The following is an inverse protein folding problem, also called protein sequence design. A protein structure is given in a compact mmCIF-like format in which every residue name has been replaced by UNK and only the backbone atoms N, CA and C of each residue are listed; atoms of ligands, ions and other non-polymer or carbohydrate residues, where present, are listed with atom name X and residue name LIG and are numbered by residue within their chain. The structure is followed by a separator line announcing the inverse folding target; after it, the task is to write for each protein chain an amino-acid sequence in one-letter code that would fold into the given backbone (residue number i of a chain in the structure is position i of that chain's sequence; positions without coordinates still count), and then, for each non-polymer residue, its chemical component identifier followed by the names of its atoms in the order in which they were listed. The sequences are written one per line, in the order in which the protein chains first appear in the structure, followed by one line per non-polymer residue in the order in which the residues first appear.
data_IF_445462607849
#
_entry.id   IF_445462607849
#
_cell.length_a   1.000
_cell.length_b   1.000
_cell.length_c   1.000
_cell.angle_alpha   90.00
_cell.angle_beta   90.00
_cell.angle_gamma   90.00
#
_symmetry.space_group_name_H-M   'P 1'
#
loop_
_entity.id
_entity.type
_entity.pdbx_description
1 polymer ?
#
# COMPACT_ATOMS: atom_id res chain seq x y z
N UNK A 1 15.46 -35.92 -27.85
CA UNK A 1 15.47 -35.94 -26.61
C UNK A 1 15.53 -35.08 -25.97
N UNK A 2 14.76 -35.34 -25.00
CA UNK A 2 13.64 -34.18 -24.00
C UNK A 2 14.17 -34.82 -22.68
N UNK A 3 14.90 -33.70 -22.19
CA UNK A 3 16.13 -33.76 -20.30
C UNK A 3 15.07 -33.72 -19.71
N UNK A 4 14.09 -34.72 -19.07
CA UNK A 4 13.45 -34.08 -17.87
C UNK A 4 14.26 -33.56 -16.76
N UNK A 5 13.98 -32.66 -15.88
CA UNK A 5 14.60 -31.67 -15.27
C UNK A 5 14.76 -32.60 -13.77
N UNK A 6 15.98 -32.47 -13.18
CA UNK A 6 15.70 -33.06 -11.83
C UNK A 6 15.00 -33.32 -10.83
N UNK A 7 14.92 -33.95 -10.11
CA UNK A 7 13.40 -34.00 -8.83
C UNK A 7 13.37 -32.94 -7.85
N UNK A 8 14.88 -32.29 -7.54
CA UNK A 8 15.12 -31.08 -6.76
C UNK A 8 14.94 -29.99 -7.52
N UNK A 9 14.61 -29.56 -8.82
CA UNK A 9 13.70 -28.38 -9.09
C UNK A 9 12.00 -28.65 -8.74
N UNK A 10 11.47 -29.71 -8.77
CA UNK A 10 10.03 -29.82 -8.75
C UNK A 10 9.16 -29.72 -7.30
N UNK A 11 10.64 -30.33 -6.25
CA UNK A 11 10.33 -29.59 -5.25
C UNK A 11 10.39 -28.08 -4.81
N UNK A 12 11.24 -27.55 -5.13
CA UNK A 12 11.61 -25.86 -4.94
C UNK A 12 10.59 -24.86 -5.74
N UNK A 13 9.53 -25.37 -6.76
CA UNK A 13 8.44 -24.87 -6.81
C UNK A 13 7.12 -25.00 -6.15
N UNK A 14 7.62 -26.17 -5.22
CA UNK A 14 5.92 -26.29 -3.91
C UNK A 14 5.87 -25.90 -2.75
N UNK A 15 6.99 -25.20 -2.35
CA UNK A 15 7.00 -23.88 -1.40
C UNK A 15 6.69 -22.93 -1.41
N UNK A 16 5.68 -22.09 -2.81
CA UNK A 16 5.55 -21.10 -2.58
C UNK A 16 4.55 -20.86 -0.95
N UNK A 17 4.83 -20.29 -0.16
CA UNK A 17 4.41 -19.62 0.55
C UNK A 17 3.03 -19.21 0.45
N UNK A 18 1.96 -19.32 1.34
CA UNK A 18 0.85 -18.60 0.78
C UNK A 18 1.09 -17.15 0.32
N UNK A 19 1.15 -16.53 -1.05
CA UNK A 19 1.19 -15.39 -1.28
C UNK A 19 0.32 -14.65 -1.08
N UNK A 20 0.41 -14.10 0.29
CA UNK A 20 -0.72 -12.87 0.88
C UNK A 20 -0.86 -11.88 -1.05
N UNK A 21 -2.19 -12.19 -1.46
CA UNK A 21 -2.25 -11.77 -2.60
C UNK A 21 -2.81 -10.55 -2.43
N UNK A 22 -1.63 -9.65 -2.32
CA UNK A 22 -1.47 -8.04 -2.11
C UNK A 22 -2.06 -7.51 -3.55
N UNK A 23 -3.81 -7.34 -2.61
CA UNK A 23 -4.56 -6.73 -3.72
C UNK A 23 -4.27 -5.85 -5.30
N UNK A 24 -3.01 -5.16 -4.39
CA UNK A 24 -2.43 -4.15 -5.34
C UNK A 24 -1.00 -4.46 -5.53
N UNK A 25 -0.65 -4.00 -7.06
CA UNK A 25 1.12 -4.22 -7.59
C UNK A 25 2.06 -3.24 -6.48
N UNK A 26 3.05 -3.71 -6.67
CA UNK A 26 3.82 -2.28 -5.66
C UNK A 26 3.98 -1.12 -6.53
N UNK A 27 4.12 -0.63 -7.78
CA UNK A 27 3.88 -0.01 -8.63
C UNK A 27 2.19 0.94 -7.81
N UNK A 28 1.17 0.49 -8.25
CA UNK A 28 -0.31 0.96 -7.42
C UNK A 28 0.23 1.17 -6.19
N UNK A 29 0.35 1.01 -5.28
CA UNK A 29 0.79 0.63 -4.10
C UNK A 29 2.23 2.39 -4.02
N UNK A 30 2.80 2.06 -4.96
CA UNK A 30 3.52 3.63 -4.95
C UNK A 30 2.34 4.75 -5.55
N UNK A 31 2.01 4.73 -6.37
CA UNK A 31 0.88 5.33 -6.28
C UNK A 31 -0.03 5.72 -5.53
N UNK A 32 -0.63 4.97 -4.63
CA UNK A 32 -1.33 5.49 -4.01
C UNK A 32 -0.67 5.78 -2.32
N UNK A 33 0.46 5.87 -2.46
CA UNK A 33 1.38 6.56 -1.13
C UNK A 33 1.42 8.25 -1.70
N UNK A 34 1.99 8.63 -2.80
CA UNK A 34 2.38 9.89 -3.63
C UNK A 34 1.08 10.60 -3.19
N UNK A 35 -0.08 9.93 -4.37
CA UNK A 35 -1.55 10.42 -3.95
C UNK A 35 -2.10 10.78 -2.23
N UNK A 36 -1.36 10.16 -1.81
CA UNK A 36 -1.76 10.37 0.13
C UNK A 36 -0.70 11.63 0.59
N UNK A 37 0.35 11.63 0.00
CA UNK A 37 1.33 12.45 0.77
C UNK A 37 1.11 13.70 0.03
N UNK A 38 0.37 14.13 -1.59
CA UNK A 38 -0.15 14.90 -2.11
C UNK A 38 -1.54 15.47 -1.59
N UNK A 39 -2.00 14.74 -1.36
CA UNK A 39 -3.51 15.07 -0.28
C UNK A 39 -3.27 15.79 0.46
N UNK A 40 -2.01 14.77 2.12
CA UNK A 40 -1.92 15.45 3.09
C UNK A 40 -0.93 17.15 3.14
N UNK A 41 -0.48 17.17 1.96
CA UNK A 41 0.53 18.52 1.43
C UNK A 41 -0.68 19.40 1.53
N UNK A 42 -1.66 19.63 0.55
CA UNK A 42 -2.62 20.46 0.36
C UNK A 42 -3.28 20.62 1.10
N UNK A 43 -4.04 19.46 2.31
CA UNK A 43 -5.34 19.79 3.10
C UNK A 43 -5.03 19.46 4.42
N UNK A 44 -3.95 19.32 4.86
CA UNK A 44 -3.43 19.47 5.92
C UNK A 44 -2.39 20.19 6.67
N UNK A 45 -1.43 20.35 5.92
CA UNK A 45 0.06 21.19 6.07
C UNK A 45 -0.35 22.61 6.18
N UNK A 46 -1.55 23.29 5.39
CA UNK A 46 -1.99 24.59 5.10
C UNK A 46 -2.30 25.05 7.19
N UNK A 47 -3.25 24.09 7.88
CA UNK A 47 -3.70 24.32 8.94
C UNK A 47 -2.67 23.80 10.28
N UNK A 48 -1.90 23.12 9.44
CA UNK A 48 -0.97 23.00 10.94
C UNK A 48 0.24 23.94 10.71
N UNK A 49 0.86 24.30 9.43
CA UNK A 49 1.68 25.99 8.93
C UNK A 49 1.28 26.82 9.95
N UNK A 50 -0.23 27.15 10.02
CA UNK A 50 -0.86 28.30 11.07
C UNK A 50 -0.94 27.66 12.43
N UNK A 51 -0.70 27.13 12.95
CA UNK A 51 -0.43 26.61 14.18
C UNK A 51 -2.16 25.96 14.34
N UNK A 52 -3.16 25.60 13.49
CA UNK A 52 -3.89 24.77 13.78
C UNK A 52 -4.53 23.69 13.40
N UNK A 53 -5.49 23.03 13.62
CA UNK A 53 -5.74 21.36 12.87
C UNK A 53 -6.96 21.55 12.17
N UNK A 54 -7.26 20.88 10.66
CA UNK A 54 -8.03 20.46 10.19
C UNK A 54 -9.59 20.74 10.75
N UNK A 55 -10.42 21.41 10.10
CA UNK A 55 -11.94 20.95 10.53
C UNK A 55 -12.33 19.56 10.80
N UNK A 56 -13.44 19.26 11.81
CA UNK A 56 -13.61 18.22 11.90
C UNK A 56 -13.73 16.76 10.97
N UNK A 57 -14.60 17.81 10.27
CA UNK A 57 -15.27 16.89 8.65
C UNK A 57 -14.03 17.04 7.86
N UNK A 58 -13.20 17.64 7.69
CA UNK A 58 -11.98 17.12 6.89
C UNK A 58 -11.10 16.62 7.27
N UNK A 59 -10.42 16.36 8.75
CA UNK A 59 -9.83 15.38 9.35
C UNK A 59 -10.46 14.38 9.31
N UNK A 60 -11.96 13.83 9.90
CA UNK A 60 -12.19 12.51 9.37
C UNK A 60 -12.16 11.53 8.14
N UNK A 61 -12.49 12.41 7.15
CA UNK A 61 -12.08 12.45 5.51
C UNK A 61 -10.69 11.80 5.49
N UNK A 62 -9.88 12.90 5.65
CA UNK A 62 -8.58 12.52 5.40
C UNK A 62 -7.86 11.31 6.16
N UNK A 63 -8.57 11.13 7.28
CA UNK A 63 -8.13 9.71 8.04
C UNK A 63 -8.64 8.52 7.80
N UNK A 64 -9.86 8.37 6.88
CA UNK A 64 -10.41 7.23 6.62
C UNK A 64 -9.33 6.71 4.91
N UNK A 65 -8.82 7.96 4.13
CA UNK A 65 -8.22 7.66 3.33
C UNK A 65 -6.28 7.42 3.90
N UNK A 66 -5.85 7.29 5.18
CA UNK A 66 -5.03 7.38 5.57
C UNK A 66 -4.96 5.71 6.30
N UNK A 67 -6.33 5.18 6.70
CA UNK A 67 -6.25 4.07 7.42
C UNK A 67 -6.42 2.96 6.09
N UNK A 68 -7.21 3.31 5.00
CA UNK A 68 -7.70 2.47 3.71
C UNK A 68 -5.85 2.27 3.07
N UNK A 69 -4.91 3.34 2.89
CA UNK A 69 -3.73 3.24 2.60
C UNK A 69 -3.28 2.07 3.46
N UNK A 70 -2.53 2.03 4.85
CA UNK A 70 -2.35 1.55 5.84
C UNK A 70 -2.96 0.54 5.35
N UNK A 71 -4.06 -0.31 5.51
CA UNK A 71 -4.68 -1.70 5.53
C UNK A 71 -3.98 -2.19 4.08
N UNK A 72 -4.04 -1.35 3.02
CA UNK A 72 -3.43 -2.19 1.65
C UNK A 72 -1.89 -2.38 1.67
N UNK A 73 -1.16 -1.74 2.72
CA UNK A 73 0.44 -1.82 3.05
C UNK A 73 0.52 -3.00 3.86
N UNK A 74 -0.49 -2.93 4.36
CA UNK A 74 -0.44 -4.47 5.92
C UNK A 74 -1.39 -5.59 5.07
N UNK A 75 -1.23 -5.83 3.81
CA UNK A 75 -2.13 -7.01 3.28
C UNK A 75 -1.25 -7.29 2.47
#
# INVERSE_FOLDING_TARGET
KLIEPPPSLTKAQGRREPSVEHKHSPDELHGMVEDMITLLESTVQPELRKGRYPDRKTARRVSEVVKAVARELDA
#
